data_IF_767225796050
#
_entry.id   IF_767225796050
#
_cell.length_a   1.000
_cell.length_b   1.000
_cell.length_c   1.000
_cell.angle_alpha   90.00
_cell.angle_beta   90.00
_cell.angle_gamma   90.00
#
_symmetry.space_group_name_H-M   'P 1'
#
loop_
_entity.id
_entity.type
_entity.pdbx_description
1 polymer ?
#
# COMPACT_ATOMS: atom_id res chain seq x y z
N UNK A 1 5.76 -23.44 14.36
CA UNK A 1 4.63 -23.47 13.49
C UNK A 1 4.91 -24.13 12.08
N UNK A 2 3.73 -24.92 11.71
CA UNK A 2 4.31 -25.69 9.63
C UNK A 2 3.50 -24.68 9.43
N UNK A 3 4.26 -24.07 8.35
CA UNK A 3 4.42 -23.15 7.16
C UNK A 3 3.31 -24.10 6.25
N UNK A 4 2.20 -23.08 5.90
CA UNK A 4 1.14 -23.97 4.83
C UNK A 4 2.00 -23.34 3.44
N UNK A 5 2.28 -24.32 2.44
CA UNK A 5 2.92 -24.19 1.54
C UNK A 5 2.51 -24.34 -0.21
N UNK A 6 1.25 -23.85 0.42
CA UNK A 6 0.09 -23.45 -1.33
C UNK A 6 0.76 -21.68 -1.74
N UNK A 7 0.90 -21.01 -0.89
CA UNK A 7 1.58 -19.33 -1.28
C UNK A 7 3.21 -19.45 -1.84
N UNK A 8 4.18 -20.81 -0.98
CA UNK A 8 5.26 -20.72 -1.06
C UNK A 8 5.46 -21.14 -2.76
N UNK A 9 4.24 -22.11 -3.14
CA UNK A 9 4.58 -23.09 -4.22
C UNK A 9 4.40 -21.89 -5.34
N UNK A 10 3.28 -21.51 -5.24
CA UNK A 10 2.93 -20.14 -6.19
C UNK A 10 3.92 -19.17 -6.92
N UNK A 11 4.20 -18.66 -5.46
CA UNK A 11 5.43 -17.61 -5.61
C UNK A 11 6.53 -17.98 -5.83
N UNK A 12 7.53 -19.21 -5.65
CA UNK A 12 8.47 -19.68 -5.69
C UNK A 12 9.68 -18.84 -4.13
N UNK A 13 8.97 -18.76 -3.27
CA UNK A 13 9.44 -18.61 -1.80
C UNK A 13 9.55 -19.59 -1.04
N UNK A 14 10.58 -19.30 0.45
CA UNK A 14 10.64 -20.28 0.94
C UNK A 14 10.10 -20.14 2.10
N UNK A 15 9.27 -18.94 2.54
CA UNK A 15 7.88 -18.54 3.81
C UNK A 15 7.22 -17.44 3.04
N UNK A 16 6.39 -18.22 3.92
CA UNK A 16 4.56 -17.22 2.96
C UNK A 16 4.50 -15.93 3.84
N UNK A 17 5.82 -15.33 3.85
CA UNK A 17 5.67 -14.29 4.39
C UNK A 17 6.20 -12.89 3.23
N UNK A 18 4.99 -12.08 3.34
CA UNK A 18 4.91 -10.84 2.22
C UNK A 18 5.44 -9.65 2.91
N UNK A 19 6.54 -8.77 2.22
CA UNK A 19 6.80 -7.28 2.97
C UNK A 19 6.00 -6.56 1.62
N UNK A 20 5.11 -6.18 2.65
CA UNK A 20 3.67 -5.28 2.06
C UNK A 20 4.45 -3.95 0.99
N UNK A 21 3.63 -3.91 0.13
CA UNK A 21 3.93 -2.75 -0.97
C UNK A 21 3.09 -1.33 0.00
N UNK A 22 4.45 -0.30 0.05
CA UNK A 22 4.55 0.79 1.01
C UNK A 22 4.57 1.76 0.14
N UNK A 23 3.83 2.30 -1.09
CA UNK A 23 4.27 3.75 -1.72
C UNK A 23 4.92 4.64 -0.48
N UNK A 24 6.26 4.96 -0.82
CA UNK A 24 6.91 6.20 -0.47
C UNK A 24 7.62 5.27 1.22
N UNK A 25 7.71 4.27 1.26
CA UNK A 25 8.74 4.12 1.97
C UNK A 25 8.61 2.41 2.04
N UNK A 26 8.54 1.52 1.40
CA UNK A 26 9.50 0.42 0.11
C UNK A 26 10.25 1.16 -0.38
N UNK A 27 11.38 0.37 -0.84
CA UNK A 27 12.48 0.93 -1.49
C UNK A 27 13.01 -0.46 -2.41
N UNK A 28 13.78 -0.46 -3.28
CA UNK A 28 14.36 -1.26 -3.63
C UNK A 28 15.65 -2.50 -2.97
N UNK A 29 16.11 -1.42 -2.19
CA UNK A 29 17.00 -2.20 -1.01
C UNK A 29 15.88 -2.87 0.01
N UNK A 30 14.71 -2.71 0.39
CA UNK A 30 13.71 -3.36 1.13
C UNK A 30 13.27 -4.74 0.55
N UNK A 31 13.21 -4.50 -0.60
CA UNK A 31 12.65 -5.46 -1.36
C UNK A 31 13.45 -6.70 -1.47
N UNK A 32 14.73 -6.10 -2.13
CA UNK A 32 16.06 -7.26 -1.77
C UNK A 32 16.15 -7.98 -0.89
N UNK A 33 15.73 -7.49 0.14
CA UNK A 33 16.31 -7.38 1.57
C UNK A 33 15.35 -8.96 2.19
N UNK A 34 13.89 -8.89 1.66
CA UNK A 34 13.05 -9.53 2.08
C UNK A 34 13.24 -10.32 1.28
N UNK A 35 13.76 -10.51 -0.26
CA UNK A 35 13.46 -11.76 -1.13
C UNK A 35 15.05 -12.68 -0.29
N UNK A 36 16.33 -11.51 0.41
CA UNK A 36 17.37 -12.33 1.03
C UNK A 36 16.89 -13.18 2.38
N UNK A 37 15.49 -12.75 2.99
CA UNK A 37 15.48 -13.21 3.92
C UNK A 37 14.37 -14.96 3.48
N UNK A 38 14.14 -15.13 2.63
CA UNK A 38 13.58 -15.96 1.76
C UNK A 38 11.86 -15.81 1.99
N UNK A 39 11.87 -14.49 1.57
CA UNK A 39 10.09 -13.94 2.00
C UNK A 39 9.96 -13.11 0.49
N UNK A 40 8.64 -12.96 -0.10
CA UNK A 40 8.40 -11.97 -1.00
C UNK A 40 8.34 -10.43 -0.68
N UNK A 41 9.39 -9.82 -1.92
CA UNK A 41 9.50 -8.46 -1.56
C UNK A 41 8.34 -7.78 -2.84
N UNK A 42 7.87 -6.81 -2.32
CA UNK A 42 6.44 -6.31 -2.78
C UNK A 42 7.08 -5.02 -3.47
N UNK A 43 7.50 -4.38 -4.39
CA UNK A 43 7.89 -3.15 -5.15
C UNK A 43 5.98 -2.18 -5.48
N UNK A 44 6.34 -1.08 -4.90
CA UNK A 44 5.35 -0.31 -4.58
C UNK A 44 5.60 0.57 -5.79
N UNK A 45 4.70 0.29 -6.94
CA UNK A 45 4.76 1.48 -8.31
C UNK A 45 3.91 2.33 -8.11
N UNK A 46 2.49 2.00 -7.64
CA UNK A 46 1.60 2.98 -7.31
C UNK A 46 0.78 3.31 -8.97
N UNK A 47 0.78 4.74 -9.40
CA UNK A 47 0.51 5.42 -10.17
C UNK A 47 1.52 6.48 -10.79
N UNK A 48 3.15 5.55 -10.40
CA UNK A 48 3.83 6.23 -11.36
C UNK A 48 3.42 5.99 -12.79
N UNK A 49 4.86 6.43 -14.02
CA UNK A 49 4.30 6.30 -14.91
C UNK A 49 5.43 5.15 -15.32
N UNK A 50 5.05 4.49 -16.73
CA UNK A 50 6.01 3.59 -17.07
C UNK A 50 7.48 3.62 -17.27
N UNK A 51 7.99 5.21 -17.60
CA UNK A 51 9.32 5.18 -17.42
C UNK A 51 9.93 4.85 -15.91
N UNK A 52 9.41 5.13 -14.73
CA UNK A 52 9.42 5.36 -13.53
C UNK A 52 9.47 4.05 -13.18
N UNK A 53 8.30 3.40 -13.97
CA UNK A 53 8.49 1.80 -13.26
C UNK A 53 8.85 0.96 -13.56
N UNK A 54 9.58 1.50 -14.58
CA UNK A 54 10.64 0.36 -15.88
C UNK A 54 12.27 0.79 -14.84
N UNK A 55 12.52 1.99 -14.77
CA UNK A 55 13.71 2.24 -13.96
C UNK A 55 14.00 1.37 -12.48
N UNK A 56 12.56 1.50 -11.71
CA UNK A 56 12.86 0.94 -10.33
C UNK A 56 12.94 -0.78 -10.68
N UNK A 57 11.93 -1.06 -11.42
CA UNK A 57 12.18 -2.85 -11.48
C UNK A 57 13.70 -3.01 -12.13
N UNK A 58 14.14 -2.55 -13.11
CA UNK A 58 15.37 -2.65 -13.26
C UNK A 58 16.48 -2.74 -12.55
N UNK A 59 16.50 -1.92 -11.19
CA UNK A 59 17.71 -1.50 -9.79
C UNK A 59 17.06 -2.36 -9.07
N UNK A 60 15.77 -2.98 -8.66
CA UNK A 60 15.13 -3.69 -7.79
C UNK A 60 16.24 -5.12 -8.39
N UNK A 61 16.18 -5.13 -9.88
CA UNK A 61 17.23 -6.79 -10.44
C UNK A 61 18.42 -6.29 -10.27
N UNK A 62 18.61 -5.50 -10.42
CA UNK A 62 20.16 -5.46 -9.89
C UNK A 62 21.09 -5.38 -8.78
N UNK A 63 19.53 -5.94 -7.38
CA UNK A 63 20.15 -5.88 -6.10
C UNK A 63 19.79 -7.78 -5.66
N UNK A 64 18.46 -8.53 -6.42
CA UNK A 64 18.45 -9.68 -6.58
C UNK A 64 18.05 -10.56 -7.74
N UNK A 65 18.14 -11.46 -7.78
CA UNK A 65 17.98 -12.38 -8.39
C UNK A 65 16.49 -13.37 -8.41
N UNK A 66 16.11 -13.12 -6.93
CA UNK A 66 14.80 -13.53 -6.88
C UNK A 66 13.68 -12.79 -6.78
N UNK A 67 12.80 -13.56 -6.74
CA UNK A 67 11.22 -13.37 -7.75
C UNK A 67 10.57 -11.88 -6.52
N UNK A 68 10.05 -11.13 -7.20
CA UNK A 68 9.46 -10.09 -5.93
C UNK A 68 8.39 -9.72 -6.77
N UNK A 69 7.16 -9.34 -6.16
CA UNK A 69 5.70 -8.69 -6.53
C UNK A 69 6.20 -7.27 -7.06
N UNK A 70 5.88 -6.63 -8.39
CA UNK A 70 5.32 -5.39 -8.83
C UNK A 70 3.91 -4.90 -8.17
N UNK A 71 3.65 -3.80 -7.59
CA UNK A 71 2.22 -3.49 -6.90
C UNK A 71 1.82 -2.60 -7.69
N UNK A 72 0.75 -2.54 -8.49
CA UNK A 72 0.05 -1.24 -9.16
C UNK A 72 -1.15 -0.96 -8.56
N UNK A 73 -1.54 0.56 -9.01
CA UNK A 73 -3.06 1.12 -8.48
C UNK A 73 -3.86 0.87 -9.26
N UNK A 74 -4.86 -0.06 -9.48
CA UNK A 74 -6.10 -0.10 -10.36
C UNK A 74 -7.22 0.63 -9.61
N UNK A 75 -7.40 2.50 -10.68
CA UNK A 75 -9.08 2.86 -9.63
C UNK A 75 -8.76 3.82 -11.12
N UNK A 76 -10.37 3.98 -10.82
CA UNK A 76 -10.97 5.02 -12.06
C UNK A 76 -10.23 6.40 -11.80
N UNK A 77 -10.46 6.65 -12.85
CA UNK A 77 -9.90 7.92 -12.45
C UNK A 77 -11.15 8.90 -12.94
N UNK A 78 -11.28 9.82 -12.27
CA UNK A 78 -12.35 11.02 -12.07
C UNK A 78 -12.74 11.74 -13.55
N UNK A 79 -13.38 12.21 -14.61
CA UNK A 79 -13.60 12.45 -15.75
C UNK A 79 -13.27 14.53 -14.93
N UNK A 80 -12.47 15.53 -15.56
CA UNK A 80 -12.42 16.58 -15.42
C UNK A 80 -13.87 17.35 -16.36
N UNK A 81 -14.29 17.72 -14.98
CA UNK A 81 -15.41 18.71 -15.28
C UNK A 81 -15.31 19.49 -14.94
N UNK A 82 -16.20 21.12 -15.02
CA UNK A 82 -16.00 21.94 -15.04
C UNK A 82 -16.61 22.17 -13.31
N UNK A 83 -17.58 21.61 -12.04
CA UNK A 83 -17.40 21.47 -11.35
C UNK A 83 -16.41 20.71 -10.54
N UNK A 84 -15.47 20.32 -10.90
CA UNK A 84 -14.36 19.51 -10.82
C UNK A 84 -12.87 20.77 -10.55
N UNK A 85 -13.45 21.55 -12.05
CA UNK A 85 -12.33 22.27 -12.18
C UNK A 85 -12.21 23.43 -11.02
N UNK A 86 -13.77 23.90 -11.05
CA UNK A 86 -14.03 24.93 -10.22
C UNK A 86 -13.43 24.91 -8.38
N UNK A 87 -13.86 23.63 -7.99
CA UNK A 87 -13.60 22.89 -6.87
C UNK A 87 -12.01 22.62 -6.52
N UNK A 88 -11.23 21.77 -8.17
CA UNK A 88 -9.66 22.05 -7.54
C UNK A 88 -9.14 23.52 -7.11
N UNK A 89 -9.27 24.50 -8.35
CA UNK A 89 -9.01 25.81 -7.65
C UNK A 89 -9.45 26.49 -6.51
N UNK A 90 -10.56 26.29 -5.26
CA UNK A 90 -10.17 26.63 -4.09
C UNK A 90 -9.78 25.37 -3.45
N UNK A 91 -9.80 24.74 -3.64
CA UNK A 91 -9.08 23.31 -3.18
C UNK A 91 -7.37 24.22 -3.14
N UNK A 92 -7.10 24.34 -3.95
CA UNK A 92 -5.22 24.83 -4.46
C UNK A 92 -5.14 26.17 -3.67
N UNK A 93 -6.16 26.96 -3.56
CA UNK A 93 -6.15 28.33 -3.05
C UNK A 93 -5.91 28.01 -1.38
N UNK A 94 -6.86 27.45 -0.80
CA UNK A 94 -6.94 26.86 0.50
C UNK A 94 -5.75 26.11 1.15
N UNK A 95 -5.20 25.22 0.56
CA UNK A 95 -4.27 24.79 0.94
C UNK A 95 -2.71 25.50 0.62
N UNK A 96 -2.76 26.12 -0.19
CA UNK A 96 -1.52 27.39 -0.18
C UNK A 96 -1.53 28.36 0.84
N UNK A 97 -2.74 28.87 1.34
CA UNK A 97 -3.00 29.57 2.40
C UNK A 97 -2.45 28.50 3.63
N UNK A 98 -3.05 27.33 3.70
CA UNK A 98 -2.78 26.71 4.71
C UNK A 98 -1.13 26.63 5.19
N UNK A 99 -0.25 25.94 3.98
CA UNK A 99 0.75 26.34 3.61
C UNK A 99 1.68 27.87 4.71
N UNK A 100 1.09 28.70 4.03
CA UNK A 100 1.80 30.36 4.11
C UNK A 100 1.55 30.15 5.69
N UNK A 101 0.39 30.33 6.26
CA UNK A 101 0.18 30.19 7.60
C UNK A 101 1.01 29.19 8.40
N UNK A 102 1.43 28.24 8.12
CA UNK A 102 2.16 27.13 8.60
C UNK A 102 3.89 27.50 8.38
N UNK A 103 3.93 28.43 7.67
CA UNK A 103 5.33 28.98 7.21
C UNK A 103 6.10 27.70 6.18
N UNK A 104 5.18 27.14 5.36
CA UNK A 104 5.68 26.24 4.28
C UNK A 104 5.48 26.86 3.12
N UNK A 105 6.79 27.42 2.55
CA UNK A 105 6.56 27.79 1.33
C UNK A 105 6.69 26.70 0.20
N UNK A 106 5.35 26.75 -0.79
CA UNK A 106 5.39 26.02 -1.43
C UNK A 106 4.10 26.48 -2.55
N UNK A 107 4.64 26.47 -3.95
CA UNK A 107 3.48 26.59 -4.66
C UNK A 107 3.05 25.18 -5.30
N UNK A 108 1.50 25.35 -5.13
CA UNK A 108 0.83 23.81 -5.79
C UNK A 108 0.73 24.34 -7.31
N UNK A 109 0.63 22.83 -7.90
CA UNK A 109 0.36 22.51 -9.86
C UNK A 109 -0.62 23.18 -9.52
N UNK A 110 -0.83 23.82 -10.90
CA UNK A 110 -2.15 23.56 -11.28
C UNK A 110 -2.83 22.27 -11.80
N UNK A 111 -4.52 22.44 -12.74
CA UNK A 111 -4.96 21.10 -12.89
C UNK A 111 -4.14 20.12 -14.16
N UNK A 112 -3.86 21.41 -15.21
CA UNK A 112 -2.95 20.84 -16.70
C UNK A 112 -1.82 20.61 -16.16
N UNK A 113 -0.82 20.65 -14.92
CA UNK A 113 0.46 20.50 -14.45
C UNK A 113 0.43 18.78 -13.97
N UNK A 114 -0.84 18.14 -13.56
CA UNK A 114 -1.13 17.08 -13.15
C UNK A 114 -1.09 16.10 -14.36
N UNK A 115 0.02 15.10 -14.22
CA UNK A 115 0.09 13.87 -14.84
C UNK A 115 -0.51 12.80 -14.10
N UNK A 116 -1.71 12.16 -14.80
CA UNK A 116 -2.38 10.80 -14.08
C UNK A 116 -1.50 9.73 -15.76
N UNK A 117 -1.54 8.70 -14.69
CA UNK A 117 -1.00 7.25 -15.99
C UNK A 117 -2.40 6.53 -15.50
N UNK A 118 -2.75 6.03 -16.58
CA UNK A 118 -3.55 4.75 -16.54
C UNK A 118 -2.65 3.74 -16.20
N UNK A 119 -3.40 2.64 -15.51
CA UNK A 119 -2.62 1.32 -14.76
C UNK A 119 -1.99 0.83 -16.14
N UNK A 120 -2.95 0.62 -17.56
CA UNK A 120 -2.74 0.11 -18.56
C UNK A 120 -1.33 -0.38 -19.25
N UNK A 121 -0.39 1.33 -18.88
CA UNK A 121 0.66 1.34 -19.18
C UNK A 121 2.03 0.58 -18.43
N UNK A 122 1.67 0.51 -16.64
CA UNK A 122 2.04 -0.17 -16.31
C UNK A 122 2.32 -1.47 -16.75
N UNK A 123 1.21 -2.02 -16.94
CA UNK A 123 0.65 -3.58 -16.93
C UNK A 123 1.42 -4.48 -18.69
N UNK A 124 1.65 -2.98 -19.50
CA UNK A 124 2.98 -3.53 -20.36
C UNK A 124 4.41 -3.79 -19.95
N UNK A 125 4.85 -2.49 -19.57
CA UNK A 125 5.71 -2.32 -18.26
C UNK A 125 6.44 -3.73 -17.50
N UNK A 126 5.58 -4.38 -17.00
CA UNK A 126 5.41 -5.90 -16.23
C UNK A 126 5.71 -6.63 -16.65
N UNK A 127 5.04 -6.55 -18.02
CA UNK A 127 4.89 -8.06 -19.49
C UNK A 127 6.06 -7.42 -20.03
N UNK A 128 6.55 -6.73 -20.22
CA UNK A 128 7.98 -6.18 -21.01
C UNK A 128 9.42 -6.47 -19.87
N UNK A 129 9.19 -6.24 -18.83
CA UNK A 129 10.33 -6.33 -18.13
C UNK A 129 10.44 -7.65 -17.18
N UNK A 130 9.36 -8.62 -17.73
CA UNK A 130 9.08 -10.18 -17.67
C UNK A 130 9.39 -10.14 -16.10
N UNK A 131 8.09 -9.37 -15.47
CA UNK A 131 7.89 -9.61 -14.33
C UNK A 131 6.69 -10.79 -13.90
N UNK A 132 7.23 -11.47 -13.01
CA UNK A 132 6.46 -12.81 -12.38
C UNK A 132 5.13 -13.04 -11.51
N UNK A 133 4.97 -11.93 -10.90
CA UNK A 133 4.20 -11.47 -9.82
C UNK A 133 4.06 -9.68 -9.73
N UNK A 134 2.43 -9.64 -9.88
CA UNK A 134 1.35 -8.63 -10.02
C UNK A 134 1.03 -8.81 -8.84
N UNK A 135 0.88 -7.49 -8.25
CA UNK A 135 -0.01 -7.27 -6.94
C UNK A 135 -0.59 -6.12 -7.11
N UNK A 136 -2.39 -5.95 -7.07
CA UNK A 136 -3.16 -4.92 -7.41
C UNK A 136 -4.35 -4.57 -5.79
N UNK A 137 -4.42 -3.12 -5.70
CA UNK A 137 -5.48 -2.65 -5.18
C UNK A 137 -6.19 -1.36 -5.59
N UNK A 138 -7.08 -0.96 -5.06
CA UNK A 138 -8.23 0.11 -5.69
C UNK A 138 -9.67 -1.02 -6.62
N UNK A 139 -9.20 -1.97 -7.06
CA UNK A 139 -10.12 -2.03 -7.88
C UNK A 139 -9.90 -3.85 -8.60
N UNK A 140 -10.24 -4.17 -9.41
CA UNK A 140 -10.60 -4.88 -10.29
C UNK A 140 -9.41 -4.95 -11.52
N UNK A 141 -8.66 -5.56 -11.76
CA UNK A 141 -8.05 -5.62 -13.49
C UNK A 141 -9.05 -5.63 -14.55
N UNK A 142 -9.30 -5.10 -15.82
CA UNK A 142 -10.26 -5.57 -16.56
C UNK A 142 -9.53 -7.08 -17.12
N UNK A 143 -11.07 -7.70 -18.00
CA UNK A 143 -10.72 -8.59 -18.72
C UNK A 143 -9.55 -9.08 -19.75
N UNK A 144 -9.35 -7.53 -20.38
CA UNK A 144 -7.98 -7.49 -21.40
C UNK A 144 -6.42 -7.71 -20.46
N UNK A 145 -6.10 -6.92 -19.60
CA UNK A 145 -5.16 -7.15 -18.61
C UNK A 145 -4.99 -8.49 -18.37
N UNK A 146 -6.19 -8.78 -17.39
CA UNK A 146 -6.02 -10.56 -16.85
C UNK A 146 -5.43 -11.32 -18.17
N UNK A 147 -6.16 -11.03 -19.06
CA UNK A 147 -5.79 -12.12 -20.02
C UNK A 147 -4.43 -12.16 -20.60
N UNK A 148 -4.07 -10.39 -20.76
CA UNK A 148 -2.57 -10.32 -21.31
C UNK A 148 -1.55 -10.96 -20.71
N UNK A 149 -2.34 -10.72 -19.00
CA UNK A 149 -0.83 -10.70 -17.72
C UNK A 149 -0.69 -12.49 -17.80
N UNK A 150 -1.76 -13.07 -17.56
CA UNK A 150 -1.87 -14.69 -17.49
C UNK A 150 -1.34 -15.44 -19.14
N UNK A 151 -1.00 -14.52 -20.07
CA UNK A 151 -1.24 -15.20 -21.13
C UNK A 151 0.88 -15.47 -21.28
N UNK A 152 1.02 -13.94 -20.28
CA UNK A 152 2.46 -14.46 -20.45
C UNK A 152 2.92 -14.90 -18.57
N UNK A 153 2.52 -15.67 -18.45
CA UNK A 153 2.53 -16.57 -16.97
C UNK A 153 2.97 -15.85 -16.00
N UNK A 154 2.07 -14.75 -15.12
CA UNK A 154 2.00 -13.57 -14.69
C UNK A 154 1.04 -13.82 -13.50
N UNK A 155 1.77 -14.20 -12.36
CA UNK A 155 0.75 -14.89 -10.96
C UNK A 155 0.11 -13.10 -10.31
N UNK A 156 -1.39 -13.23 -10.62
CA UNK A 156 -1.69 -12.22 -10.16
C UNK A 156 -2.55 -12.21 -8.72
N UNK A 157 -2.12 -11.12 -7.51
CA UNK A 157 -2.84 -11.39 -6.33
C UNK A 157 -3.46 -9.67 -6.04
N UNK A 158 -4.90 -9.89 -5.92
CA UNK A 158 -6.06 -8.68 -5.86
C UNK A 158 -6.04 -8.56 -4.28
N UNK A 159 -6.46 -7.60 -3.78
CA UNK A 159 -6.39 -7.07 -2.83
C UNK A 159 -7.85 -7.11 -2.72
N UNK A 160 -8.79 -7.50 -1.95
CA UNK A 160 -9.81 -7.22 -0.94
C UNK A 160 -10.20 -6.68 0.51
N UNK A 161 -11.33 -5.92 0.46
CA UNK A 161 -11.59 -5.50 1.87
C UNK A 161 -13.14 -5.85 2.49
N UNK A 162 -13.64 -6.64 1.74
CA UNK A 162 -15.11 -7.12 1.40
C UNK A 162 -15.68 -8.50 0.80
N UNK A 163 -16.32 -9.00 1.69
CA UNK A 163 -16.34 -10.82 0.86
C UNK A 163 -16.74 -10.56 -0.67
N UNK A 164 -17.86 -9.22 -0.84
CA UNK A 164 -18.35 -9.27 -2.69
C UNK A 164 -17.31 -8.44 -3.30
N UNK A 165 -16.01 -8.16 -3.28
CA UNK A 165 -14.81 -7.59 -3.65
C UNK A 165 -13.78 -9.35 -3.89
N UNK A 166 -13.74 -9.53 -3.09
CA UNK A 166 -13.09 -10.99 -3.15
C UNK A 166 -13.53 -12.04 -4.03
N UNK A 167 -14.99 -12.34 -3.99
CA UNK A 167 -16.13 -12.91 -4.57
C UNK A 167 -15.79 -12.50 -6.56
N UNK A 168 -15.24 -11.23 -6.64
CA UNK A 168 -15.30 -10.51 -7.92
C UNK A 168 -13.86 -11.10 -8.48
N UNK A 169 -12.76 -10.75 -7.80
CA UNK A 169 -11.51 -10.94 -7.68
C UNK A 169 -11.17 -13.09 -7.91
N UNK A 170 -12.41 -13.53 -7.63
CA UNK A 170 -12.22 -15.11 -8.33
C UNK A 170 -12.59 -15.26 -9.03
N UNK A 171 -14.02 -14.67 -9.26
CA UNK A 171 -14.69 -14.84 -10.73
C UNK A 171 -13.77 -14.14 -11.93
N UNK A 172 -13.18 -13.15 -11.77
CA UNK A 172 -12.07 -12.84 -12.76
C UNK A 172 -10.88 -13.38 -13.02
N UNK A 173 -10.84 -14.70 -12.01
CA UNK A 173 -9.74 -15.40 -12.18
C UNK A 173 -8.62 -15.44 -11.73
N UNK A 174 -8.09 -13.94 -10.76
CA UNK A 174 -7.01 -13.74 -10.13
C UNK A 174 -7.14 -14.76 -9.11
N UNK A 175 -5.50 -15.20 -9.31
CA UNK A 175 -4.59 -16.39 -8.66
C UNK A 175 -4.85 -16.71 -6.98
N UNK A 176 -4.61 -14.96 -6.35
CA UNK A 176 -4.01 -14.89 -5.18
C UNK A 176 -4.87 -13.80 -4.65
N UNK A 177 -5.91 -13.98 -3.22
CA UNK A 177 -6.73 -13.07 -3.05
C UNK A 177 -6.18 -12.13 -1.70
N UNK A 178 -5.37 -11.44 -1.41
CA UNK A 178 -5.08 -10.19 0.07
C UNK A 178 -6.24 -9.71 0.35
N UNK A 179 -6.33 -10.56 1.26
CA UNK A 179 -7.15 -9.92 2.27
C UNK A 179 -7.23 -9.00 3.62
N UNK A 180 -7.10 -7.48 3.12
CA UNK A 180 -7.14 -6.59 4.10
C UNK A 180 -8.05 -6.06 5.25
N UNK A 181 -7.97 -6.39 6.58
CA UNK A 181 -8.32 -6.15 7.44
C UNK A 181 -8.20 -4.26 7.79
N UNK A 182 -9.38 -3.68 8.48
CA UNK A 182 -9.40 -2.23 8.53
C UNK A 182 -8.78 -1.86 9.32
N UNK A 183 -7.88 -2.54 10.22
CA UNK A 183 -6.39 -2.49 11.16
C UNK A 183 -5.25 -2.07 10.24
N UNK A 184 -5.24 -2.56 9.12
CA UNK A 184 -4.01 -2.08 8.05
C UNK A 184 -3.86 -0.66 8.35
N UNK A 185 -2.16 -0.42 8.16
CA UNK A 185 -1.63 0.94 7.64
C UNK A 185 -1.97 0.90 6.29
N UNK A 186 -1.67 2.29 6.02
CA UNK A 186 -2.20 3.36 4.52
C UNK A 186 -3.50 3.14 3.96
N UNK A 187 -3.48 3.20 2.70
CA UNK A 187 -4.98 3.53 2.13
C UNK A 187 -5.68 1.98 1.92
N UNK A 188 -7.09 2.29 2.32
CA UNK A 188 -7.95 1.24 2.18
C UNK A 188 -7.62 0.76 0.92
N UNK A 189 -7.46 -0.89 0.52
CA UNK A 189 -7.45 -1.28 -0.66
C UNK A 189 -9.00 -1.59 -1.24
N UNK A 190 -9.78 -0.92 -0.73
CA UNK A 190 -11.41 -0.86 -1.21
C UNK A 190 -11.81 -0.59 -3.00
N UNK A 191 -12.70 -1.47 -3.30
CA UNK A 191 -13.03 -0.68 -4.76
C UNK A 191 -13.20 0.51 -4.66
N UNK A 192 -14.34 1.05 -3.90
CA UNK A 192 -15.22 2.23 -3.49
C UNK A 192 -14.78 3.57 -2.84
N UNK A 193 -14.12 4.41 -3.38
CA UNK A 193 -13.34 5.12 -2.91
C UNK A 193 -14.12 5.79 -1.16
N UNK A 194 -15.50 6.15 -1.84
CA UNK A 194 -16.28 6.70 -0.88
C UNK A 194 -17.04 5.76 1.03
N UNK A 195 -17.44 5.00 -0.15
CA UNK A 195 -17.94 3.93 1.44
C UNK A 195 -17.24 2.28 0.76
N UNK A 196 -16.05 2.86 2.26
CA UNK A 196 -15.36 1.91 2.47
C UNK A 196 -15.64 0.86 3.25
N UNK A 197 -15.78 -0.53 3.28
CA UNK A 197 -16.38 -1.32 4.15
C UNK A 197 -15.40 -1.08 5.70
N UNK A 198 -15.91 -1.35 6.67
CA UNK A 198 -14.97 -1.04 7.98
C UNK A 198 -14.97 -2.29 8.60
N UNK A 199 -14.63 -3.12 8.08
CA UNK A 199 -15.20 -4.64 8.79
C UNK A 199 -13.71 -5.32 9.34
N UNK A 200 -13.56 -5.40 10.66
CA UNK A 200 -12.37 -5.92 11.17
C UNK A 200 -11.44 -7.06 10.63
N UNK A 201 -10.00 -7.42 10.69
CA UNK A 201 -9.64 -8.58 10.08
C UNK A 201 -10.14 -10.06 10.54
N UNK A 202 -10.23 -9.90 11.29
CA UNK A 202 -10.48 -11.76 11.87
C UNK A 202 -12.11 -11.87 11.15
N UNK A 203 -13.07 -11.24 11.59
CA UNK A 203 -14.40 -11.61 11.16
C UNK A 203 -13.86 -11.18 9.04
N UNK A 204 -13.51 -10.61 8.67
CA UNK A 204 -13.41 -10.58 7.23
C UNK A 204 -12.82 -11.91 6.44
N UNK A 205 -11.56 -12.32 6.78
CA UNK A 205 -10.84 -13.20 6.96
C UNK A 205 -11.46 -14.30 7.22
N UNK A 206 -12.36 -14.54 8.42
CA UNK A 206 -13.05 -15.97 8.15
C UNK A 206 -14.15 -16.15 7.38
N UNK A 207 -15.01 -14.61 7.12
CA UNK A 207 -15.72 -14.64 6.17
C UNK A 207 -15.31 -14.96 4.30
N UNK A 208 -14.37 -14.17 4.10
CA UNK A 208 -14.00 -14.11 2.53
C UNK A 208 -13.46 -16.12 2.64
N UNK A 209 -13.03 -17.10 3.71
CA UNK A 209 -12.27 -18.27 3.63
C UNK A 209 -13.40 -18.88 3.59
N UNK A 210 -14.63 -18.71 3.52
CA UNK A 210 -15.96 -19.76 3.97
C UNK A 210 -16.42 -19.43 2.35
N UNK A 211 -15.89 -17.78 1.71
CA UNK A 211 -16.99 -17.84 0.28
C UNK A 211 -15.48 -18.25 -0.94
N UNK A 212 -14.94 -18.22 -0.56
CA UNK A 212 -14.09 -18.29 -2.05
C UNK A 212 -12.93 -19.30 -1.68
N UNK A 213 -12.34 -20.12 -2.93
CA UNK A 213 -11.87 -21.54 -3.02
C UNK A 213 -9.98 -20.60 -3.53
N UNK A 214 -9.73 -19.59 -3.61
CA UNK A 214 -8.56 -19.30 -4.23
C UNK A 214 -8.10 -19.24 -2.87
N UNK A 215 -6.48 -19.30 -2.91
CA UNK A 215 -5.36 -19.13 -1.71
C UNK A 215 -5.43 -17.34 -0.93
N UNK A 216 -5.26 -17.37 0.28
CA UNK A 216 -5.68 -16.37 1.11
C UNK A 216 -4.78 -15.31 1.29
N UNK A 217 -3.90 -14.44 1.17
CA UNK A 217 -3.17 -13.67 2.06
C UNK A 217 -3.43 -12.66 3.14
N UNK A 218 -3.33 -12.70 3.89
CA UNK A 218 -4.01 -11.50 4.88
C UNK A 218 -2.95 -10.67 5.41
N UNK A 219 -3.28 -9.51 5.30
CA UNK A 219 -2.54 -8.32 5.33
C UNK A 219 -3.82 -7.45 6.41
N UNK A 220 -2.54 -6.85 7.76
CA UNK A 220 -3.24 -5.90 8.79
C UNK A 220 -2.71 -6.56 10.20
N UNK A 221 -2.32 -5.85 11.19
CA UNK A 221 -2.65 -5.96 12.28
C UNK A 221 -1.41 -7.14 12.67
N UNK A 222 -0.40 -7.98 11.81
CA UNK A 222 0.35 -8.58 11.76
C UNK A 222 1.76 -7.93 12.27
N UNK A 223 1.91 -8.20 13.56
CA UNK A 223 2.83 -7.76 14.48
C UNK A 223 4.06 -9.32 15.40
N UNK A 224 3.88 -10.36 14.96
CA UNK A 224 4.81 -11.17 16.12
C UNK A 224 3.71 -12.96 15.40
N UNK A 225 4.80 -13.95 16.17
CA UNK A 225 4.27 -15.06 15.91
C UNK A 225 2.76 -15.50 16.44
N UNK A 226 2.29 -14.71 17.56
CA UNK A 226 0.74 -15.03 18.12
C UNK A 226 0.24 -13.91 16.92
N UNK A 227 0.13 -13.03 16.88
CA UNK A 227 -0.60 -12.68 16.03
C UNK A 227 -0.82 -13.41 14.08
N UNK A 228 0.03 -13.74 14.00
CA UNK A 228 0.43 -14.36 12.51
C UNK A 228 -0.16 -15.93 12.81
N UNK A 229 0.30 -16.82 13.51
CA UNK A 229 -0.69 -18.13 13.74
C UNK A 229 -2.09 -18.00 14.16
N UNK A 230 -2.63 -16.46 14.70
CA UNK A 230 -4.36 -16.11 14.78
C UNK A 230 -4.74 -16.38 13.40
N UNK A 231 -4.29 -15.35 12.29
CA UNK A 231 -4.71 -15.09 11.15
C UNK A 231 -4.40 -16.66 10.35
N UNK A 232 -3.22 -17.74 10.61
CA UNK A 232 -3.19 -19.13 9.67
C UNK A 232 -4.55 -19.60 10.58
N UNK A 233 -4.77 -19.73 11.64
CA UNK A 233 -5.72 -20.67 12.13
C UNK A 233 -7.30 -20.34 11.87
N UNK A 234 -7.50 -18.75 11.30
CA UNK A 234 -8.73 -18.33 10.56
C UNK A 234 -8.46 -18.74 9.26
N UNK A 235 -7.62 -19.25 8.36
CA UNK A 235 -7.54 -19.74 6.79
C UNK A 235 -6.71 -19.11 6.21
N UNK A 236 -5.58 -17.88 6.53
CA UNK A 236 -4.63 -17.06 6.09
C UNK A 236 -3.47 -18.60 5.28
N UNK A 237 -3.14 -18.18 4.12
CA UNK A 237 -2.18 -19.35 3.82
C UNK A 237 -0.97 -18.17 3.60
N UNK A 238 -0.73 -17.05 3.52
CA UNK A 238 0.09 -16.28 3.60
C UNK A 238 0.09 -15.17 4.54
N UNK A 239 1.47 -14.30 4.80
CA UNK A 239 1.17 -13.01 5.88
C UNK A 239 1.58 -12.02 5.07
N UNK A 240 0.98 -10.66 4.97
CA UNK A 240 1.35 -9.59 4.50
C UNK A 240 1.62 -8.96 5.16
N UNK A 241 3.20 -8.19 6.10
CA UNK A 241 3.59 -7.26 7.32
C UNK A 241 3.91 -6.00 6.47
N UNK A 242 3.37 -5.07 7.28
CA UNK A 242 4.09 -3.59 6.67
C UNK A 242 4.24 -2.97 7.81
N UNK A 243 3.46 -2.81 9.09
CA UNK A 243 4.30 -2.27 10.27
C UNK A 243 5.41 -2.23 10.95
N UNK A 244 6.09 -3.83 10.95
CA UNK A 244 7.31 -3.87 11.00
C UNK A 244 8.12 -3.36 11.01
N UNK A 245 8.15 -3.47 9.42
CA UNK A 245 8.94 -3.22 8.86
C UNK A 245 9.28 -0.98 8.37
N UNK A 246 8.42 -0.44 8.74
CA UNK A 246 8.42 0.72 8.56
C UNK A 246 9.82 1.59 9.52
N UNK A 247 10.24 1.10 10.54
CA UNK A 247 11.12 1.65 10.52
C UNK A 247 12.81 1.11 10.48
N UNK A 248 12.63 -0.02 9.42
CA UNK A 248 13.72 -0.67 9.41
C UNK A 248 14.48 0.22 8.77
N UNK A 249 16.36 -0.19 8.94
CA UNK A 249 17.32 0.44 7.87
C UNK A 249 16.75 0.84 6.29
N UNK A 250 16.07 -0.05 5.24
CA UNK A 250 15.89 0.14 3.84
C UNK A 250 14.56 0.89 4.03
N UNK A 251 13.72 1.10 4.95
CA UNK A 251 12.79 2.15 5.04
C UNK A 251 13.14 3.88 4.19
N UNK A 252 12.52 4.00 3.55
CA UNK A 252 12.40 5.69 2.89
C UNK A 252 11.86 6.63 4.26
N UNK A 253 11.11 6.54 5.02
CA UNK A 253 10.93 7.50 6.23
C UNK A 253 12.32 8.04 6.67
N UNK A 254 12.11 9.34 6.88
CA UNK A 254 13.03 10.23 7.31
C UNK A 254 13.16 9.86 8.90
N UNK A 255 14.38 10.24 9.57
CA UNK A 255 14.72 10.21 11.02
C UNK A 255 13.28 10.71 11.44
N UNK A 256 12.97 11.67 11.52
CA UNK A 256 12.60 12.49 12.07
C UNK A 256 10.18 12.17 12.09
N UNK A 257 10.24 11.30 10.87
CA UNK A 257 9.38 10.84 10.78
C UNK A 257 9.38 9.45 11.35
N UNK A 258 10.32 8.71 11.35
CA UNK A 258 10.32 7.12 12.68
C UNK A 258 10.82 7.77 13.96
N UNK A 259 11.01 9.12 14.67
CA UNK A 259 11.22 9.47 15.89
C UNK A 259 9.38 9.77 15.96
N UNK A 260 8.89 9.87 15.13
CA UNK A 260 7.43 10.09 15.23
C UNK A 260 6.25 9.10 15.57
N UNK A 261 6.99 7.99 15.02
CA UNK A 261 6.46 6.63 14.88
C UNK A 261 6.84 5.64 16.37
N UNK A 262 7.66 6.76 16.87
CA UNK A 262 7.74 5.99 18.33
C UNK A 262 6.94 6.52 19.39
N UNK A 263 6.40 8.07 18.90
CA UNK A 263 6.07 8.41 19.83
C UNK A 263 4.63 8.35 19.91
N UNK A 264 3.95 7.70 18.91
CA UNK A 264 2.57 7.53 18.29
C UNK A 264 1.77 6.65 19.72
N UNK A 265 0.27 7.06 19.60
CA UNK A 265 -0.51 6.83 20.88
C UNK A 265 -1.76 6.09 19.57
N UNK A 266 -2.09 5.10 20.77
CA UNK A 266 -3.46 4.49 19.94
C UNK A 266 -4.71 5.63 19.55
N UNK A 267 -5.00 6.34 20.47
CA UNK A 267 -5.85 7.50 19.76
C UNK A 267 -5.35 8.13 18.35
N UNK A 268 -3.97 8.50 18.15
CA UNK A 268 -3.52 9.36 17.17
C UNK A 268 -3.85 8.36 15.89
N UNK A 269 -4.14 6.95 15.86
CA UNK A 269 -4.39 6.79 14.72
C UNK A 269 -5.39 6.59 13.90
N UNK A 270 -5.87 7.33 13.09
CA UNK A 270 -7.36 7.44 12.60
C UNK A 270 -7.19 7.34 10.92
N UNK A 271 -8.44 7.21 10.16
CA UNK A 271 -8.59 6.71 8.66
C UNK A 271 -9.31 8.20 8.25
N UNK A 272 -8.19 8.57 7.43
CA UNK A 272 -8.48 9.77 6.50
C UNK A 272 -8.35 9.98 5.30
N UNK A 273 -9.13 10.70 3.87
CA UNK A 273 -8.93 11.21 3.21
C UNK A 273 -8.05 12.54 2.73
N UNK A 274 -7.69 13.12 3.69
CA UNK A 274 -7.50 14.42 3.46
C UNK A 274 -5.97 14.65 2.87
N UNK A 275 -5.09 13.55 2.60
CA UNK A 275 -3.73 13.80 1.64
C UNK A 275 -4.16 13.08 -0.05
N UNK A 276 -4.94 12.33 0.54
CA UNK A 276 -4.83 11.77 -1.07
C UNK A 276 -6.23 11.54 -2.00
N UNK A 277 -7.57 11.70 -1.36
CA UNK A 277 -8.52 11.80 -1.65
C UNK A 277 -9.38 10.39 -1.96
N UNK A 278 -8.58 9.09 -0.86
CA UNK A 278 -9.00 7.98 -0.40
C UNK A 278 -8.72 7.83 0.66
N UNK A 279 -9.37 6.95 1.74
CA UNK A 279 -8.95 6.45 2.61
C UNK A 279 -7.55 5.82 3.29
N UNK A 280 -7.73 6.41 3.94
CA UNK A 280 -5.70 5.99 4.53
C UNK A 280 -5.85 5.52 5.98
N UNK A 281 -5.19 4.83 6.55
CA UNK A 281 -4.81 5.16 7.59
C UNK A 281 -3.12 5.12 8.14
N UNK A 282 -3.11 6.50 8.97
CA UNK A 282 -2.20 7.02 9.40
C UNK A 282 -2.09 7.71 11.09
N UNK A 283 -1.21 8.19 11.12
CA UNK A 283 -0.82 9.09 12.06
C UNK A 283 -2.20 10.47 12.31
N UNK A 284 -2.27 10.90 13.05
CA UNK A 284 -3.36 12.28 13.31
C UNK A 284 -2.18 12.94 13.29
N UNK A 285 -2.70 14.48 12.64
CA UNK A 285 -1.72 15.56 12.58
C UNK A 285 -2.46 16.82 12.38
N UNK A 286 -2.06 17.98 12.03
CA UNK A 286 -2.78 19.14 12.02
C UNK A 286 -3.32 19.33 10.46
N UNK A 287 -2.48 18.51 9.53
CA UNK A 287 -3.46 18.84 8.54
C UNK A 287 -4.59 18.31 8.23
N UNK A 288 -4.31 16.85 8.82
CA UNK A 288 -5.57 15.80 8.66
C UNK A 288 -6.30 16.47 9.82
N UNK A 289 -6.07 17.12 10.98
CA UNK A 289 -7.72 18.06 11.59
C UNK A 289 -8.03 19.23 11.03
N UNK A 290 -7.34 19.76 10.02
CA UNK A 290 -8.08 20.66 9.05
C UNK A 290 -8.58 20.68 8.47
N UNK A 291 -8.23 19.83 7.67
CA UNK A 291 -8.50 19.40 5.95
C UNK A 291 -9.71 18.49 5.88
N UNK A 292 -9.78 17.47 6.78
CA UNK A 292 -10.95 16.21 6.56
C UNK A 292 -11.88 16.49 7.07
N UNK A 293 -12.23 16.99 7.43
CA UNK A 293 -14.05 17.78 7.29
C UNK A 293 -14.28 18.99 6.66
N UNK A 294 -13.59 19.41 5.95
CA UNK A 294 -13.48 20.51 5.12
C UNK A 294 -14.07 20.05 3.42
N UNK A 295 -14.79 20.76 2.54
CA UNK A 295 -15.14 20.51 1.59
C UNK A 295 -14.01 20.44 0.50
N UNK A 296 -12.99 21.10 1.08
CA UNK A 296 -11.64 21.08 0.05
C UNK A 296 -11.22 19.36 0.16
N UNK A 297 -11.53 18.68 -0.42
CA UNK A 297 -11.19 17.55 -0.20
C UNK A 297 -11.52 16.91 -1.90
N UNK A 298 -10.29 16.85 -2.73
CA UNK A 298 -10.59 16.35 -4.10
C UNK A 298 -10.85 14.59 -4.28
N UNK A 299 -11.20 14.62 -5.14
CA UNK A 299 -11.16 12.54 -5.60
C UNK A 299 -9.83 12.36 -5.88
N UNK A 300 -9.46 11.08 -5.49
CA UNK A 300 -8.35 10.59 -5.73
C UNK A 300 -8.33 10.33 -7.40
N UNK A 301 -7.31 10.81 -8.03
CA UNK A 301 -5.60 11.12 -7.76
C UNK A 301 -5.39 12.77 -7.43
N UNK A 302 -6.50 13.54 -7.77
CA UNK A 302 -6.22 15.28 -7.69
C UNK A 302 -6.09 15.16 -6.62
N UNK A 303 -6.45 15.07 -5.37
CA UNK A 303 -5.74 15.34 -3.83
C UNK A 303 -4.18 14.60 -4.08
N UNK A 304 -4.59 13.71 -4.32
CA UNK A 304 -2.41 12.77 -3.88
C UNK A 304 -1.90 14.05 -4.68
N UNK A 305 -2.11 14.23 -5.96
CA UNK A 305 -1.23 14.97 -6.89
C UNK A 305 -0.84 16.38 -6.32
N UNK A 306 -2.02 16.68 -6.02
CA UNK A 306 -2.12 18.53 -5.38
C UNK A 306 -1.62 18.45 -3.93
N UNK A 307 -1.80 17.69 -3.36
CA UNK A 307 -1.23 17.80 -1.88
C UNK A 307 0.63 17.31 -2.42
N UNK A 308 1.07 16.33 -3.12
CA UNK A 308 2.43 15.99 -2.77
C UNK A 308 3.72 17.01 -3.07
N UNK A 309 3.30 18.13 -3.68
CA UNK A 309 4.61 19.27 -3.48
C UNK A 309 4.26 19.97 -1.78
N UNK A 310 3.06 19.92 -1.32
CA UNK A 310 3.14 20.19 -0.27
C UNK A 310 3.76 19.25 1.08
N UNK A 311 3.39 18.62 0.87
CA UNK A 311 4.00 17.34 1.62
C UNK A 311 5.41 17.03 1.33
N UNK A 312 6.05 17.09 0.04
CA UNK A 312 7.42 17.55 -0.04
C UNK A 312 8.19 18.54 0.50
N UNK A 313 7.63 19.93 0.50
CA UNK A 313 8.25 20.95 1.40
C UNK A 313 8.23 20.97 2.83
N UNK A 314 7.04 20.10 3.42
CA UNK A 314 6.98 19.96 4.78
C UNK A 314 7.69 18.72 5.05
N UNK A 315 8.20 17.67 4.60
CA UNK A 315 9.14 16.48 4.41
C UNK A 315 11.00 17.56 4.31
N UNK A 316 10.96 18.74 3.74
CA UNK A 316 12.52 19.01 3.58
C UNK A 316 12.46 19.93 4.92
N UNK A 317 11.23 20.10 5.23
CA UNK A 317 11.39 21.10 7.08
C UNK A 317 11.41 20.38 7.80
N UNK A 318 11.35 19.21 8.23
CA UNK A 318 11.13 17.95 8.88
C UNK A 318 9.96 18.14 9.75
N UNK A 319 9.15 18.59 8.69
CA UNK A 319 7.26 19.37 9.90
C UNK A 319 6.87 17.52 9.84
N UNK A 320 6.58 17.45 10.65
CA UNK A 320 5.49 15.68 10.64
C UNK A 320 3.92 16.16 10.73
N UNK A 321 3.77 17.71 10.85
CA UNK A 321 2.38 18.15 11.43
C UNK A 321 1.76 18.35 9.83
N UNK A 322 2.32 18.08 8.68
CA UNK A 322 2.10 18.33 7.18
C UNK A 322 2.93 17.27 6.58
N UNK A 323 3.06 15.79 6.80
CA UNK A 323 3.27 14.81 6.16
C UNK A 323 2.69 13.83 6.38
N UNK A 324 2.03 12.78 5.16
CA UNK A 324 1.41 11.53 5.87
C UNK A 324 2.10 10.46 5.82
N UNK A 325 2.25 9.87 7.23
CA UNK A 325 2.87 8.99 8.11
C UNK A 325 2.05 7.85 8.39
N UNK A 326 2.04 6.55 7.44
CA UNK A 326 0.78 5.61 7.26
C UNK A 326 0.88 4.19 8.16
N UNK A 327 0.64 4.13 8.85
CA UNK A 327 0.72 3.21 9.85
C UNK A 327 -0.51 2.25 10.73
N UNK A 328 -0.92 1.04 10.76
CA UNK A 328 -1.72 0.42 11.28
C UNK A 328 -1.92 0.57 12.77
N UNK A 329 -2.80 -0.01 13.11
CA UNK A 329 -3.23 -0.01 14.70
C UNK A 329 -2.02 -1.28 15.41
N UNK A 330 -1.05 -1.78 15.23
CA UNK A 330 -0.50 -2.53 15.76
C UNK A 330 1.07 -1.78 16.10
N UNK A 331 0.97 -0.72 16.88
CA UNK A 331 2.18 0.49 16.77
C UNK A 331 3.07 0.39 17.51
N UNK A 332 3.30 -1.11 18.78
CA UNK A 332 4.35 -0.86 19.89
C UNK A 332 5.55 -1.20 19.48
N UNK A 333 5.61 -1.91 18.15
CA UNK A 333 6.71 -2.49 18.22
C UNK A 333 7.86 -1.90 16.55
N UNK A 334 8.51 -0.90 16.87
CA UNK A 334 9.30 -0.52 15.39
C UNK A 334 10.68 -0.68 15.77
N UNK A 335 11.57 -1.80 14.78
CA UNK A 335 12.58 -1.92 14.86
C UNK A 335 12.95 -1.18 13.63
N UNK A 336 14.69 -1.02 14.12
CA UNK A 336 15.30 -0.21 13.41
C UNK A 336 16.69 -1.08 12.83
N UNK A 337 16.56 -2.62 12.74
CA UNK A 337 17.43 -3.62 12.39
C UNK A 337 16.64 -3.53 10.43
N UNK A 338 17.87 -4.12 10.06
CA UNK A 338 17.95 -4.14 8.45
C UNK A 338 16.18 -5.01 8.59
N UNK A 339 15.36 -4.93 6.98
CA UNK A 339 14.45 -5.69 6.86
C UNK A 339 14.44 -7.36 6.93
N UNK A 340 15.82 -7.94 6.15
CA UNK A 340 16.46 -9.21 6.45
C UNK A 340 16.19 -9.72 8.04
N UNK A 341 16.83 -8.80 8.85
CA UNK A 341 16.91 -9.24 10.40
C UNK A 341 15.78 -9.28 10.84
N UNK A 342 14.76 -8.34 10.44
CA UNK A 342 13.19 -8.22 11.06
C UNK A 342 12.18 -9.36 10.67
N UNK A 343 12.16 -9.85 9.39
CA UNK A 343 11.33 -10.58 8.96
C UNK A 343 11.72 -12.38 9.53
N UNK A 344 13.47 -12.60 9.49
CA UNK A 344 14.17 -13.41 10.13
C UNK A 344 13.76 -13.36 11.48
N UNK A 345 13.37 -12.93 12.18
CA UNK A 345 12.94 -12.43 13.73
C UNK A 345 11.58 -13.19 13.77
N UNK A 346 11.15 -12.49 12.93
CA UNK A 346 9.25 -13.27 13.07
C UNK A 346 9.43 -14.75 12.52
N UNK A 347 10.18 -14.96 11.68
CA UNK A 347 9.90 -16.49 10.78
C UNK A 347 10.95 -17.11 12.63
N UNK A 348 11.76 -17.12 12.66
CA UNK A 348 12.35 -17.93 14.43
C UNK A 348 11.70 -18.00 15.58
N UNK A 349 10.38 -16.45 15.32
CA UNK A 349 9.64 -16.55 16.53
C UNK A 349 8.15 -17.93 16.10
N UNK A 350 8.04 -17.53 14.92
CA UNK A 350 6.57 -18.99 14.06
C UNK A 350 7.24 -20.02 14.35
N UNK A 351 8.59 -20.22 14.51
CA UNK A 351 9.19 -21.93 14.45
C UNK A 351 9.52 -22.28 15.76
N UNK A 352 9.58 -21.26 16.43
CA UNK A 352 9.90 -22.05 18.21
C UNK A 352 8.28 -22.48 18.68
#
# INVERSE_FOLDING_TARGET
MFWPDTINRKLGIQYPVIQAPMFGVSTVQMVAAAAKAGCLGSLALADLSADQSVELIRETKKLTDKLFAANIFVHHIPEVTDALKEKFVRTKQFLEQLAKENNIEVELPGLDAISIHPYHEQVDVIIEENCKILSFTFGNLDDQSIQKLKENGITLIGTCTSVNEALQLEKSGIDIICVQGIEAGGHRGSFEAEHIPQIGGLSLLSQVYDHVNVPLIYAGGIYGARTLQAVKDLGAQGFQVGNLLLASQESALQPFEKERLKKVREEEIVLTKSFSGRYARGVKNQFIETVENSEYILPYPYQNKLTNALRKAAKSLQNPEFVGIWVGQSIHQYSELSTEEILRNLITECER
#
